data_IF_724175131879
#
_entry.id   IF_724175131879
#
_cell.length_a   1.000
_cell.length_b   1.000
_cell.length_c   1.000
_cell.angle_alpha   90.00
_cell.angle_beta   90.00
_cell.angle_gamma   90.00
#
_symmetry.space_group_name_H-M   'P 1'
#
loop_
_entity.id
_entity.type
_entity.pdbx_description
1 polymer ?
#
# COMPACT_ATOMS: atom_id res chain seq x y z
N UNK A 1 -17.19 -5.69 15.16
CA UNK A 1 -18.10 -6.51 16.27
C UNK A 1 -17.94 -6.31 17.35
N UNK A 2 -17.14 -6.80 17.91
CA UNK A 2 -16.61 -6.87 19.78
C UNK A 2 -16.05 -5.12 20.18
N UNK A 3 -15.48 -4.37 19.56
CA UNK A 3 -15.23 -3.10 19.89
C UNK A 3 -16.71 -2.14 19.68
N UNK A 4 -17.65 -2.68 19.25
CA UNK A 4 -19.09 -1.97 19.36
C UNK A 4 -19.96 -2.68 20.27
N UNK A 5 -19.72 -3.98 21.24
CA UNK A 5 -20.54 -3.97 22.03
C UNK A 5 -21.59 -5.19 21.30
N UNK A 6 -21.47 -5.56 19.93
CA UNK A 6 -21.94 -6.17 18.96
C UNK A 6 -21.26 -7.47 19.08
N UNK A 7 -20.73 -8.40 19.48
CA UNK A 7 -19.89 -9.52 19.41
C UNK A 7 -20.74 -10.69 18.40
N UNK A 8 -22.13 -11.04 18.53
CA UNK A 8 -22.36 -12.33 17.80
C UNK A 8 -22.89 -11.35 16.52
N UNK A 9 -22.86 -11.10 16.11
CA UNK A 9 -22.86 -9.75 14.46
C UNK A 9 -22.22 -10.37 13.37
N UNK A 10 -20.99 -10.93 13.77
CA UNK A 10 -19.98 -11.58 12.71
C UNK A 10 -20.13 -13.06 12.36
N UNK A 11 -21.77 -13.47 13.16
CA UNK A 11 -22.13 -14.41 12.35
C UNK A 11 -23.48 -14.52 11.09
N UNK A 12 -24.11 -13.16 11.35
CA UNK A 12 -24.81 -12.56 10.34
C UNK A 12 -24.41 -12.46 8.64
N UNK A 13 -22.73 -12.54 9.02
CA UNK A 13 -21.95 -12.26 7.56
C UNK A 13 -21.44 -13.87 7.05
N UNK A 14 -21.13 -14.68 8.33
CA UNK A 14 -20.25 -15.86 8.27
C UNK A 14 -20.93 -16.88 8.56
N UNK A 15 -21.98 -16.92 9.08
CA UNK A 15 -22.98 -18.09 9.16
C UNK A 15 -24.86 -17.54 9.25
N UNK A 16 -24.83 -16.79 8.07
CA UNK A 16 -26.14 -16.35 7.77
C UNK A 16 -27.41 -17.64 8.10
N UNK A 17 -28.25 -16.94 8.33
CA UNK A 17 -29.87 -17.74 8.60
C UNK A 17 -30.15 -18.72 7.00
N UNK A 18 -30.09 -17.27 6.38
CA UNK A 18 -30.49 -17.72 4.70
C UNK A 18 -28.71 -16.83 3.98
N UNK A 19 -27.78 -17.90 3.54
CA UNK A 19 -26.99 -17.32 2.48
C UNK A 19 -27.03 -16.56 1.17
N UNK A 20 -28.65 -16.23 0.60
CA UNK A 20 -28.21 -15.16 -0.42
C UNK A 20 -28.89 -13.86 -0.09
N UNK A 21 -28.81 -13.62 1.56
CA UNK A 21 -29.02 -12.39 2.27
C UNK A 21 -27.24 -11.75 2.03
N UNK A 22 -26.34 -12.59 1.72
CA UNK A 22 -24.96 -12.23 2.15
C UNK A 22 -23.86 -12.36 0.13
N UNK A 23 -23.89 -11.51 -0.36
CA UNK A 23 -22.86 -11.26 -1.01
C UNK A 23 -21.47 -11.57 -0.22
N UNK A 24 -20.44 -12.54 -0.30
CA UNK A 24 -19.19 -12.73 0.02
C UNK A 24 -18.44 -12.50 -1.20
N UNK A 25 -17.73 -11.65 -1.41
CA UNK A 25 -16.36 -11.04 -1.55
C UNK A 25 -15.19 -11.56 -1.93
N UNK A 26 -14.31 -11.82 -2.28
CA UNK A 26 -12.69 -11.77 -2.09
C UNK A 26 -11.64 -11.15 -2.99
N UNK A 27 -11.05 -10.01 -2.75
CA UNK A 27 -10.07 -9.63 -3.15
C UNK A 27 -9.12 -10.00 -3.21
N UNK A 28 -8.47 -10.58 -4.41
CA UNK A 28 -7.26 -11.23 -4.15
C UNK A 28 -5.83 -10.88 -5.48
N UNK A 29 -4.84 -11.08 -5.15
CA UNK A 29 -3.88 -11.38 -6.52
C UNK A 29 -4.33 -12.77 -7.29
N UNK A 30 -4.27 -12.77 -8.71
CA UNK A 30 -3.96 -14.10 -8.88
C UNK A 30 -3.53 -14.96 -8.40
N UNK A 31 -2.47 -15.28 -7.71
CA UNK A 31 -1.32 -16.57 -7.05
C UNK A 31 -2.28 -17.32 -5.72
N UNK A 32 -3.40 -16.56 -5.31
CA UNK A 32 -4.50 -16.56 -4.50
C UNK A 32 -5.28 -17.61 -5.35
N UNK A 33 -5.75 -17.81 -6.29
CA UNK A 33 -7.16 -18.12 -6.85
C UNK A 33 -7.74 -19.25 -6.41
N UNK A 34 -6.70 -20.14 -6.57
CA UNK A 34 -6.64 -22.12 -6.38
C UNK A 34 -7.34 -21.88 -4.86
N UNK A 35 -6.45 -20.96 -3.64
CA UNK A 35 -6.82 -20.82 -2.14
C UNK A 35 -8.34 -20.41 -2.18
N UNK A 36 -8.73 -19.84 -2.57
CA UNK A 36 -9.70 -18.73 -2.05
C UNK A 36 -11.23 -19.43 -2.91
N UNK A 37 -10.62 -20.23 -3.96
CA UNK A 37 -12.02 -20.74 -5.09
C UNK A 37 -12.05 -21.95 -4.75
N UNK A 38 -10.74 -22.72 -4.15
CA UNK A 38 -11.06 -24.27 -4.16
C UNK A 38 -10.74 -24.92 -2.43
N UNK A 39 -9.86 -24.49 -2.36
CA UNK A 39 -9.16 -24.82 -1.06
C UNK A 39 -10.00 -24.21 0.40
N UNK A 40 -10.53 -22.90 0.29
CA UNK A 40 -11.16 -22.49 1.29
C UNK A 40 -12.69 -23.37 1.47
N UNK A 41 -13.46 -22.97 0.44
CA UNK A 41 -14.69 -23.66 0.13
C UNK A 41 -15.01 -25.10 0.76
N UNK A 42 -13.51 -26.35 -0.02
CA UNK A 42 -13.32 -27.56 0.84
C UNK A 42 -12.88 -27.17 2.32
N UNK A 43 -12.08 -26.64 2.76
CA UNK A 43 -12.18 -26.08 4.37
C UNK A 43 -13.09 -25.89 4.83
N UNK A 44 -14.40 -24.43 4.61
CA UNK A 44 -15.32 -24.56 5.23
C UNK A 44 -16.74 -25.88 4.60
N UNK A 45 -16.85 -26.70 4.00
CA UNK A 45 -17.36 -27.71 4.07
C UNK A 45 -16.93 -28.71 4.95
N UNK A 46 -16.01 -29.07 4.56
CA UNK A 46 -15.52 -30.01 6.27
C UNK A 46 -15.55 -29.45 7.17
N UNK A 47 -15.61 -29.01 8.22
CA UNK A 47 -15.82 -28.56 8.82
C UNK A 47 -18.04 -28.51 9.02
N UNK A 48 -18.58 -29.06 8.06
CA UNK A 48 -20.09 -29.25 8.50
C UNK A 48 -20.51 -28.16 9.31
N UNK A 49 -20.33 -27.33 9.10
CA UNK A 49 -20.88 -26.18 10.66
C UNK A 49 -21.70 -24.56 9.51
N UNK A 50 -22.25 -24.53 8.39
CA UNK A 50 -22.95 -23.58 7.96
C UNK A 50 -22.18 -22.38 7.39
N UNK A 51 -21.02 -22.83 6.64
CA UNK A 51 -20.16 -21.55 6.73
C UNK A 51 -20.90 -20.63 5.84
N UNK A 52 -20.79 -19.13 5.09
CA UNK A 52 -20.56 -18.89 3.84
C UNK A 52 -19.71 -19.03 2.95
N UNK A 53 -19.95 -19.79 1.71
CA UNK A 53 -19.11 -19.67 0.93
C UNK A 53 -18.63 -18.27 0.49
N UNK A 54 -17.96 -18.05 -0.49
CA UNK A 54 -17.55 -16.74 -1.39
C UNK A 54 -18.08 -17.18 -3.09
N UNK A 55 -18.77 -15.68 -3.29
CA UNK A 55 -19.75 -15.62 -4.39
C UNK A 55 -18.84 -15.20 -5.43
N UNK A 56 -17.74 -14.31 -4.84
CA UNK A 56 -16.94 -14.09 -6.52
C UNK A 56 -15.89 -13.67 -5.58
N UNK A 57 -14.49 -14.04 -6.59
CA UNK A 57 -12.96 -13.88 -6.40
C UNK A 57 -12.99 -12.78 -7.77
N UNK A 58 -12.78 -11.66 -7.53
CA UNK A 58 -11.91 -10.78 -8.09
C UNK A 58 -10.27 -10.71 -8.04
N UNK A 59 -10.10 -11.00 -8.84
CA UNK A 59 -8.34 -11.33 -8.56
C UNK A 59 -7.80 -10.96 -9.86
N UNK A 60 -6.56 -9.92 -9.28
CA UNK A 60 -5.66 -8.74 -10.18
C UNK A 60 -4.15 -9.84 -10.56
N UNK A 61 -4.11 -9.46 -11.00
CA UNK A 61 -3.20 -9.32 -11.70
C UNK A 61 -1.48 -8.73 -11.66
N UNK A 62 -0.35 -9.00 -11.84
CA UNK A 62 1.08 -8.05 -11.18
C UNK A 62 1.06 -7.06 -11.93
N UNK A 63 1.55 -6.12 -10.76
CA UNK A 63 2.01 -4.30 -10.82
C UNK A 63 3.08 -4.89 -11.03
N UNK A 64 4.12 -4.02 -11.65
CA UNK A 64 5.20 -3.96 -12.17
C UNK A 64 5.35 -2.92 -11.47
N UNK A 65 6.94 -2.06 -11.70
CA UNK A 65 7.42 -0.94 -11.53
C UNK A 65 8.87 -0.88 -12.43
N UNK A 66 9.29 0.12 -13.21
CA UNK A 66 9.57 0.62 -14.18
C UNK A 66 10.40 -0.46 -14.97
N UNK A 67 9.72 -1.06 -15.46
CA UNK A 67 9.71 -2.29 -16.32
C UNK A 67 10.59 -3.50 -15.60
N UNK A 68 10.57 -3.63 -13.83
CA UNK A 68 10.35 -5.19 -13.46
C UNK A 68 9.87 -5.18 -12.38
N UNK A 69 9.97 -6.15 -11.38
CA UNK A 69 8.96 -6.86 -10.14
C UNK A 69 9.36 -6.06 -9.25
N UNK A 70 7.87 -5.80 -8.20
CA UNK A 70 8.87 -4.95 -7.14
C UNK A 70 9.61 -5.70 -6.37
N UNK A 71 10.86 -5.20 -5.51
CA UNK A 71 11.44 -6.26 -4.93
C UNK A 71 12.50 -5.10 -4.03
N UNK A 72 12.01 -6.14 -2.58
CA UNK A 72 12.34 -5.54 -2.01
C UNK A 72 14.15 -5.39 -1.30
N UNK A 73 14.62 -6.81 -1.22
CA UNK A 73 16.13 -7.31 -1.40
C UNK A 73 16.99 -6.14 -2.18
N UNK A 74 16.43 -6.22 -3.87
CA UNK A 74 17.41 -5.39 -4.76
C UNK A 74 17.06 -3.76 -4.51
N UNK A 75 16.34 -3.36 -3.58
CA UNK A 75 15.64 -1.82 -3.28
C UNK A 75 14.97 -1.81 -4.43
N UNK A 76 14.04 -2.13 -5.58
CA UNK A 76 13.00 -1.86 -6.61
C UNK A 76 11.96 -1.97 -6.01
N UNK A 77 11.37 -0.64 -4.94
CA UNK A 77 10.13 -0.90 -4.62
C UNK A 77 9.47 0.68 -4.11
N UNK A 78 8.47 0.84 -4.00
CA UNK A 78 8.06 2.11 -3.75
C UNK A 78 7.80 2.62 -2.12
N UNK A 79 8.42 2.88 -1.17
CA UNK A 79 7.63 2.64 0.20
C UNK A 79 6.55 3.61 0.44
N UNK A 80 5.71 2.78 0.46
CA UNK A 80 4.53 3.76 0.84
C UNK A 80 4.49 4.67 1.69
N UNK A 81 5.43 4.85 3.10
CA UNK A 81 5.18 5.90 4.03
C UNK A 81 5.97 7.15 3.23
N UNK A 82 6.99 6.70 2.46
CA UNK A 82 7.45 7.73 1.80
C UNK A 82 7.10 8.35 0.83
N UNK A 83 6.17 8.01 0.09
CA UNK A 83 5.15 8.08 -0.96
C UNK A 83 4.04 8.70 -0.47
N UNK A 84 3.61 8.55 0.69
CA UNK A 84 2.52 9.49 1.60
C UNK A 84 2.66 10.61 1.70
N UNK A 85 4.06 11.12 2.25
CA UNK A 85 4.65 12.02 2.54
C UNK A 85 5.07 13.10 1.46
N UNK A 86 4.94 12.90 0.55
CA UNK A 86 5.10 13.79 -0.60
C UNK A 86 4.16 13.79 -1.35
N UNK A 87 3.15 12.75 -1.71
CA UNK A 87 2.31 12.80 -2.44
C UNK A 87 0.43 12.50 -1.77
N UNK A 88 -0.51 13.37 -2.39
CA UNK A 88 -1.88 13.00 -1.65
C UNK A 88 -2.03 11.27 -1.72
N UNK A 89 -2.45 10.64 -1.17
CA UNK A 89 -3.04 9.59 -1.18
C UNK A 89 -4.35 8.89 -2.12
N UNK A 90 -5.12 10.59 -2.40
CA UNK A 90 -6.00 10.19 -3.67
C UNK A 90 -5.05 10.10 -4.88
N UNK A 91 -4.47 10.74 -4.53
CA UNK A 91 -3.32 10.88 -6.35
C UNK A 91 -2.46 9.28 -6.70
N UNK A 92 -2.31 8.51 -5.53
CA UNK A 92 -2.16 7.30 -5.35
C UNK A 92 -3.17 6.18 -6.12
N UNK A 93 -4.50 6.43 -5.63
CA UNK A 93 -6.25 5.78 -5.51
C UNK A 93 -6.17 6.01 -6.80
N UNK A 94 -6.15 7.04 -7.10
CA UNK A 94 -6.51 7.65 -9.15
C UNK A 94 -5.66 6.75 -9.53
N UNK A 95 -4.20 6.78 -9.77
CA UNK A 95 -3.13 6.34 -10.45
C UNK A 95 -3.13 4.98 -10.73
N UNK A 96 -3.17 3.76 -9.18
CA UNK A 96 -3.09 3.04 -9.31
C UNK A 96 -4.74 1.86 -9.62
N UNK A 97 -5.97 2.82 -9.38
CA UNK A 97 -6.67 2.27 -10.11
C UNK A 97 -7.02 2.67 -11.78
N UNK A 98 -6.28 3.68 -12.44
CA UNK A 98 -6.54 3.77 -14.08
C UNK A 98 -5.43 2.98 -14.49
N UNK A 99 -4.58 2.20 -14.02
CA UNK A 99 -3.50 1.33 -14.14
C UNK A 99 -3.79 -0.29 -13.72
N UNK A 100 -5.06 -0.15 -12.91
CA UNK A 100 -5.29 -1.28 -12.03
C UNK A 100 -5.51 -2.82 -13.16
N UNK A 101 -3.93 -3.97 -12.64
CA UNK A 101 -4.52 -5.04 -13.40
C UNK A 101 -5.50 -6.24 -12.95
N UNK A 102 -6.93 -5.86 -14.16
CA UNK A 102 -7.34 -6.58 -14.30
C UNK A 102 -7.69 -7.86 -14.92
N UNK A 103 -6.86 -7.39 -16.02
CA UNK A 103 -7.39 -8.97 -17.05
C UNK A 103 -5.93 -9.18 -17.35
N UNK A 104 -4.59 -8.46 -17.48
CA UNK A 104 -2.89 -8.71 -17.48
C UNK A 104 -2.34 -8.10 -16.81
N UNK A 105 -0.92 -7.86 -16.56
CA UNK A 105 0.12 -7.45 -15.43
C UNK A 105 0.29 -6.27 -16.23
N UNK A 106 0.06 -5.10 -15.66
CA UNK A 106 0.49 -3.63 -15.42
C UNK A 106 1.69 -3.38 -14.80
N UNK A 107 1.90 -1.67 -15.25
CA UNK A 107 3.06 -0.91 -14.75
C UNK A 107 2.95 0.12 -14.12
N UNK A 108 3.42 0.75 -12.86
CA UNK A 108 3.89 1.64 -12.79
C UNK A 108 4.58 2.78 -13.09
N UNK A 109 4.77 3.97 -13.69
CA UNK A 109 5.64 4.79 -14.54
C UNK A 109 5.35 5.53 -13.89
N UNK A 110 6.55 6.43 -13.43
CA UNK A 110 6.45 7.59 -12.82
C UNK A 110 6.58 8.96 -13.33
N UNK A 111 6.61 8.68 -14.62
CA UNK A 111 6.03 9.91 -16.12
C UNK A 111 4.48 10.18 -15.88
N UNK A 112 3.99 8.62 -15.91
CA UNK A 112 2.32 8.36 -15.93
C UNK A 112 1.82 8.66 -14.86
N UNK A 113 2.30 8.46 -13.68
CA UNK A 113 2.05 9.15 -12.71
C UNK A 113 1.56 10.58 -12.67
N UNK A 114 3.31 11.04 -13.19
CA UNK A 114 2.60 12.80 -13.12
C UNK A 114 1.55 13.34 -14.32
N UNK A 115 1.34 12.87 -15.32
CA UNK A 115 0.75 13.00 -16.22
C UNK A 115 -0.71 13.08 -15.61
N UNK A 116 -1.33 11.47 -15.05
CA UNK A 116 -2.39 11.31 -14.51
C UNK A 116 -3.10 12.30 -12.94
N UNK A 117 -1.65 12.29 -12.39
CA UNK A 117 -1.95 13.56 -11.57
C UNK A 117 -2.32 14.90 -11.65
N UNK A 118 -1.64 15.22 -12.62
CA UNK A 118 -1.45 16.41 -13.45
C UNK A 118 -2.91 16.77 -14.52
N UNK A 119 -3.56 15.20 -14.77
CA UNK A 119 -5.19 15.37 -14.85
C UNK A 119 -6.02 15.58 -14.40
N UNK A 120 -6.01 14.96 -12.95
CA UNK A 120 -6.48 15.72 -11.66
C UNK A 120 -6.38 16.89 -11.29
N UNK A 121 -5.52 17.76 -11.65
CA UNK A 121 -5.00 19.39 -11.45
C UNK A 121 -5.83 19.85 -12.60
N UNK A 122 -5.81 19.87 -13.88
CA UNK A 122 -6.01 20.21 -14.88
C UNK A 122 -7.62 20.46 -15.30
N UNK A 123 -8.24 18.99 -15.01
CA UNK A 123 -10.03 19.22 -15.39
C UNK A 123 -10.14 18.97 -14.00
N UNK A 124 -10.52 18.09 -13.34
CA UNK A 124 -11.01 18.09 -12.00
C UNK A 124 -10.87 18.99 -11.19
N UNK A 125 -9.77 19.47 -10.74
CA UNK A 125 -9.19 20.33 -9.86
C UNK A 125 -9.83 21.85 -10.19
N UNK A 126 -9.14 22.08 -11.40
CA UNK A 126 -9.86 23.28 -11.98
C UNK A 126 -11.10 23.47 -12.38
N UNK A 127 -12.30 22.54 -13.10
CA UNK A 127 -13.54 22.66 -12.35
C UNK A 127 -13.82 23.04 -11.57
N UNK A 128 -13.71 22.48 -10.12
CA UNK A 128 -13.83 22.53 -8.75
C UNK A 128 -13.59 24.56 -8.94
N UNK A 129 -12.44 24.42 -9.13
CA UNK A 129 -11.82 25.62 -8.92
C UNK A 129 -12.59 27.61 -9.34
N UNK A 130 -12.76 27.25 -10.53
CA UNK A 130 -13.35 28.15 -11.44
C UNK A 130 -14.92 27.91 -10.95
N UNK A 131 -15.71 26.72 -10.63
CA UNK A 131 -16.79 26.88 -10.32
C UNK A 131 -17.41 27.56 -8.93
N UNK A 132 -16.45 27.40 -7.54
CA UNK A 132 -16.19 28.05 -6.18
C UNK A 132 -15.87 29.34 -6.70
N UNK A 133 -14.62 29.77 -6.98
CA UNK A 133 -14.23 30.99 -6.97
C UNK A 133 -15.05 32.02 -7.99
N UNK A 134 -15.95 31.49 -9.28
CA UNK A 134 -16.53 32.62 -10.04
C UNK A 134 -18.02 32.42 -9.39
N UNK A 135 -18.51 31.71 -8.80
CA UNK A 135 -19.85 31.82 -7.79
C UNK A 135 -19.47 33.02 -6.57
N UNK A 136 -18.33 32.67 -5.99
CA UNK A 136 -18.38 33.87 -4.56
C UNK A 136 -17.72 35.00 -5.07
N UNK A 137 -17.21 35.30 -6.14
CA UNK A 137 -16.74 36.16 -6.68
C UNK A 137 -17.73 37.52 -7.24
N UNK A 138 -18.72 36.40 -7.89
CA UNK A 138 -19.50 37.26 -8.47
C UNK A 138 -21.11 36.96 -8.14
N UNK A 139 -21.51 36.42 -7.21
CA UNK A 139 -22.89 36.30 -7.06
C UNK A 139 -22.91 36.00 -4.93
N UNK A 140 -21.52 36.24 -4.57
CA UNK A 140 -21.03 36.02 -2.97
C UNK A 140 -21.95 34.42 -2.36
N UNK A 141 -23.09 34.16 -2.82
CA UNK A 141 -23.96 33.02 -2.63
C UNK A 141 -24.58 31.93 -3.71
N UNK A 142 -24.82 30.66 -3.44
CA UNK A 142 -25.10 29.75 -4.43
C UNK A 142 -26.28 30.37 -5.21
N UNK A 143 -26.55 30.78 -6.16
CA UNK A 143 -27.43 31.68 -6.49
C UNK A 143 -28.53 30.56 -6.94
N UNK A 144 -29.60 31.18 -6.99
CA UNK A 144 -30.88 30.24 -7.49
C UNK A 144 -31.08 30.15 -8.41
N UNK A 145 -31.70 29.00 -9.28
CA UNK A 145 -31.79 28.86 -10.93
C UNK A 145 -33.11 29.69 -11.37
N UNK A 146 -33.51 30.71 -12.02
CA UNK A 146 -34.52 31.30 -12.22
C UNK A 146 -34.63 31.28 -13.96
N UNK A 147 -36.24 31.31 -14.10
CA UNK A 147 -37.26 31.27 -15.55
C UNK A 147 -37.93 30.04 -15.27
N UNK A 148 -39.12 29.87 -15.83
CA UNK A 148 -39.99 28.93 -15.71
C UNK A 148 -39.49 27.16 -16.71
N UNK A 149 -38.55 27.24 -17.22
CA UNK A 149 -38.20 26.28 -18.20
C UNK A 149 -36.01 26.35 -17.94
N UNK A 150 -35.99 25.23 -17.33
CA UNK A 150 -34.35 24.96 -17.72
C UNK A 150 -33.70 25.28 -19.04
N UNK A 151 -32.49 25.79 -19.36
CA UNK A 151 -31.87 25.57 -20.73
C UNK A 151 -32.02 24.37 -21.08
N UNK A 152 -31.87 24.33 -22.62
CA UNK A 152 -31.46 22.70 -22.85
C UNK A 152 -30.17 22.66 -22.58
N UNK A 153 -29.08 23.66 -22.80
CA UNK A 153 -27.82 22.78 -22.30
C UNK A 153 -27.25 22.35 -21.20
N UNK A 154 -27.97 22.92 -19.76
CA UNK A 154 -28.38 22.66 -18.96
C UNK A 154 -28.88 21.49 -18.49
N UNK A 155 -30.10 21.27 -19.10
CA UNK A 155 -30.80 19.72 -18.46
C UNK A 155 -29.81 18.68 -19.31
N UNK A 156 -29.43 18.82 -20.92
CA UNK A 156 -28.59 17.74 -21.40
C UNK A 156 -27.00 17.47 -20.75
N UNK A 157 -26.49 18.53 -19.94
CA UNK A 157 -25.69 18.38 -19.23
C UNK A 157 -25.53 17.44 -17.92
N UNK A 158 -26.33 17.49 -17.67
CA UNK A 158 -27.46 17.05 -15.97
C UNK A 158 -27.35 15.80 -16.55
N UNK A 159 -28.29 15.50 -17.17
CA UNK A 159 -28.68 13.97 -17.60
C UNK A 159 -27.36 13.39 -18.26
N UNK A 160 -26.62 13.97 -19.04
CA UNK A 160 -24.83 13.34 -19.42
C UNK A 160 -24.13 12.97 -18.34
N UNK A 161 -23.97 13.66 -16.91
CA UNK A 161 -23.69 13.48 -15.86
C UNK A 161 -24.20 12.56 -15.21
N UNK A 162 -25.66 11.92 -15.23
CA UNK A 162 -26.41 10.89 -14.33
C UNK A 162 -25.74 9.84 -15.13
N UNK A 163 -26.24 9.92 -16.68
CA UNK A 163 -25.63 8.85 -17.26
C UNK A 163 -23.90 8.57 -16.92
N UNK A 164 -23.00 8.69 -16.69
CA UNK A 164 -21.77 8.91 -16.46
C UNK A 164 -21.82 7.98 -15.33
N UNK A 165 -22.64 8.71 -14.33
CA UNK A 165 -22.69 8.26 -13.04
C UNK A 165 -23.00 6.93 -12.91
N UNK A 166 -23.95 6.02 -13.70
CA UNK A 166 -24.56 4.98 -13.40
C UNK A 166 -23.97 4.37 -14.07
N UNK A 167 -22.88 4.56 -15.36
CA UNK A 167 -22.09 3.08 -15.88
C UNK A 167 -20.42 3.45 -14.58
N UNK A 168 -20.17 4.42 -14.15
CA UNK A 168 -19.50 4.58 -12.89
C UNK A 168 -19.85 3.17 -12.09
N UNK A 169 -21.18 3.23 -11.35
CA UNK A 169 -21.70 2.56 -10.52
C UNK A 169 -22.43 1.21 -11.22
N UNK A 170 -22.63 1.06 -12.28
CA UNK A 170 -22.41 -0.38 -12.98
C UNK A 170 -21.00 -0.76 -13.00
N UNK A 171 -19.89 -0.17 -13.62
CA UNK A 171 -18.66 -0.85 -13.77
C UNK A 171 -18.13 -1.20 -12.28
N UNK A 172 -18.55 -0.60 -11.07
CA UNK A 172 -18.04 -0.98 -9.78
C UNK A 172 -18.67 -1.86 -9.46
N UNK A 173 -20.07 -2.35 -9.31
CA UNK A 173 -20.48 -3.23 -9.44
C UNK A 173 -20.21 -4.63 -9.87
N UNK A 174 -19.59 -4.62 -11.14
CA UNK A 174 -18.90 -5.68 -12.07
C UNK A 174 -17.33 -5.39 -11.77
N UNK A 175 -16.75 -5.35 -10.91
CA UNK A 175 -15.52 -5.11 -10.71
C UNK A 175 -14.54 -4.74 -11.56
N UNK A 176 -14.79 -3.99 -12.81
CA UNK A 176 -14.44 -2.89 -13.66
C UNK A 176 -13.89 -1.58 -13.25
N UNK A 177 -12.99 -1.52 -12.55
CA UNK A 177 -12.55 -0.10 -11.94
C UNK A 177 -11.71 0.47 -12.99
N UNK A 178 -11.14 0.40 -13.63
CA UNK A 178 -10.70 1.60 -14.72
C UNK A 178 -11.83 2.26 -15.66
N UNK A 179 -12.75 1.11 -15.57
CA UNK A 179 -14.10 1.57 -16.68
C UNK A 179 -14.47 2.39 -15.93
N UNK A 180 -14.63 2.28 -14.08
CA UNK A 180 -15.58 3.13 -13.54
C UNK A 180 -14.76 4.58 -12.91
N UNK A 181 -13.36 4.52 -13.38
CA UNK A 181 -12.39 5.56 -13.28
C UNK A 181 -12.60 6.35 -14.40
N UNK A 182 -12.76 5.87 -15.55
CA UNK A 182 -13.07 6.93 -16.32
C UNK A 182 -14.33 7.44 -16.27
N UNK A 183 -15.78 6.80 -16.45
CA UNK A 183 -16.45 6.94 -16.60
C UNK A 183 -17.21 8.25 -15.21
N UNK A 184 -16.46 8.29 -13.72
CA UNK A 184 -16.18 9.16 -13.45
C UNK A 184 -15.55 10.71 -13.64
N UNK A 185 -13.83 10.54 -14.19
CA UNK A 185 -13.96 11.43 -15.09
C UNK A 185 -14.10 12.54 -16.21
N UNK A 186 -14.99 11.55 -16.96
CA UNK A 186 -15.98 12.33 -17.91
C UNK A 186 -16.78 13.47 -17.29
N UNK A 187 -17.36 13.30 -15.93
CA UNK A 187 -18.48 14.18 -15.23
C UNK A 187 -17.54 15.83 -15.64
N UNK A 188 -16.05 15.92 -15.05
CA UNK A 188 -15.45 16.83 -15.18
C UNK A 188 -15.00 17.59 -16.38
N UNK A 189 -15.18 16.24 -17.33
CA UNK A 189 -14.67 17.03 -19.04
C UNK A 189 -15.74 17.24 -18.99
N UNK A 190 -16.81 16.91 -18.82
CA UNK A 190 -18.40 17.78 -19.65
C UNK A 190 -18.31 19.21 -18.49
N UNK A 191 -18.00 18.96 -17.63
CA UNK A 191 -18.62 21.05 -16.46
C UNK A 191 -17.01 21.34 -17.28
N UNK A 192 -16.25 20.97 -17.82
CA UNK A 192 -15.20 22.16 -18.30
C UNK A 192 -15.62 22.41 -19.64
N UNK A 193 -15.81 21.53 -20.60
CA UNK A 193 -16.93 21.94 -22.04
C UNK A 193 -18.36 22.92 -21.83
N UNK A 194 -18.72 22.21 -20.73
CA UNK A 194 -19.99 23.41 -20.71
C UNK A 194 -19.48 24.33 -20.25
N UNK A 195 -18.67 24.83 -19.44
CA UNK A 195 -18.22 26.18 -18.90
C UNK A 195 -17.80 27.11 -19.93
N UNK A 196 -16.87 26.40 -20.53
CA UNK A 196 -15.92 26.85 -21.97
C UNK A 196 -17.11 27.65 -22.76
N UNK A 197 -18.27 26.35 -23.22
CA UNK A 197 -19.00 27.41 -24.14
C UNK A 197 -20.09 27.97 -23.72
N UNK A 198 -20.45 27.84 -22.37
CA UNK A 198 -21.57 28.70 -22.31
C UNK A 198 -20.81 30.19 -21.85
N UNK A 199 -19.49 30.02 -21.40
CA UNK A 199 -18.99 31.35 -21.12
C UNK A 199 -19.50 32.03 -20.02
N UNK A 200 -19.99 32.13 -18.89
CA UNK A 200 -20.52 32.65 -17.95
C UNK A 200 -20.02 33.68 -17.64
N UNK A 201 -18.66 34.12 -17.71
CA UNK A 201 -17.81 35.84 -17.50
C UNK A 201 -18.70 36.99 -18.91
N UNK A 202 -19.00 36.20 -19.94
CA UNK A 202 -20.02 36.63 -20.99
C UNK A 202 -21.19 37.01 -20.77
N UNK A 203 -21.73 35.60 -20.29
CA UNK A 203 -23.17 36.01 -19.75
C UNK A 203 -23.64 36.92 -18.82
N UNK A 204 -22.63 36.94 -17.90
CA UNK A 204 -22.79 37.95 -16.73
C UNK A 204 -22.50 39.52 -17.13
N UNK A 205 -22.06 39.63 -17.76
CA UNK A 205 -22.21 41.13 -18.73
C UNK A 205 -23.44 41.34 -19.33
N UNK A 206 -23.91 40.67 -19.95
CA UNK A 206 -24.98 40.42 -20.81
C UNK A 206 -26.58 40.01 -20.53
N UNK A 207 -26.62 38.84 -19.45
CA UNK A 207 -27.72 38.47 -18.63
C UNK A 207 -27.28 37.74 -17.57
N UNK A 208 -27.35 38.45 -16.75
CA UNK A 208 -26.96 37.76 -15.29
C UNK A 208 -27.66 36.85 -14.56
N UNK A 209 -28.63 36.59 -15.07
CA UNK A 209 -29.74 36.08 -14.97
C UNK A 209 -29.41 34.42 -15.75
N UNK A 210 -29.04 34.40 -16.45
CA UNK A 210 -28.36 33.27 -17.15
C UNK A 210 -27.21 32.99 -16.75
N UNK A 211 -25.74 33.84 -16.36
CA UNK A 211 -25.00 33.79 -15.86
C UNK A 211 -24.82 32.66 -14.27
N UNK A 212 -26.38 33.74 -13.82
CA UNK A 212 -26.34 32.84 -12.55
C UNK A 212 -26.68 31.20 -12.41
N UNK A 213 -27.91 31.08 -13.25
CA UNK A 213 -28.28 29.45 -14.21
C UNK A 213 -27.48 28.64 -14.48
N UNK A 214 -26.14 29.29 -14.80
CA UNK A 214 -25.35 28.94 -15.76
C UNK A 214 -24.29 27.76 -14.56
N UNK A 215 -24.18 28.70 -13.28
CA UNK A 215 -23.37 28.85 -12.08
C UNK A 215 -23.65 27.60 -11.24
N UNK A 216 -25.18 27.81 -10.94
CA UNK A 216 -26.35 27.13 -10.18
C UNK A 216 -26.08 25.54 -10.56
N UNK A 217 -26.00 25.10 -12.02
CA UNK A 217 -25.89 23.80 -13.08
C UNK A 217 -24.72 23.35 -12.46
N UNK A 218 -23.53 24.62 -12.62
CA UNK A 218 -22.01 24.09 -12.51
C UNK A 218 -22.07 23.24 -11.12
N UNK A 219 -22.67 24.23 -9.77
CA UNK A 219 -22.57 23.88 -8.70
C UNK A 219 -22.89 22.36 -8.20
N UNK A 220 -24.39 22.24 -8.99
CA UNK A 220 -24.85 21.08 -9.20
C UNK A 220 -24.05 19.52 -9.20
N UNK A 221 -23.68 20.09 -10.11
CA UNK A 221 -22.50 18.92 -10.82
C UNK A 221 -21.33 19.20 -10.02
N UNK A 222 -20.63 19.72 -9.50
CA UNK A 222 -19.45 19.91 -8.71
C UNK A 222 -20.19 19.08 -7.13
N UNK A 223 -21.69 19.30 -6.79
CA UNK A 223 -22.07 18.59 -5.85
C UNK A 223 -22.09 16.83 -6.27
N UNK A 224 -22.32 16.87 -7.36
CA UNK A 224 -22.52 14.77 -8.12
C UNK A 224 -21.41 14.71 -7.72
N UNK A 225 -20.12 15.22 -8.39
CA UNK A 225 -18.90 14.53 -8.93
C UNK A 225 -18.03 14.23 -7.37
N UNK A 226 -18.56 15.26 -5.90
CA UNK A 226 -17.98 14.89 -5.28
C UNK A 226 -18.60 13.24 -4.40
N UNK A 227 -19.40 13.23 -4.64
CA UNK A 227 -20.11 11.84 -4.71
C UNK A 227 -19.56 10.69 -5.37
N UNK A 228 -19.94 11.06 -6.44
CA UNK A 228 -19.19 10.28 -7.48
C UNK A 228 -17.73 9.69 -7.41
N UNK A 229 -16.82 10.71 -7.13
CA UNK A 229 -15.70 10.02 -6.94
C UNK A 229 -15.26 10.08 -5.72
N UNK A 230 -15.78 10.16 -4.68
CA UNK A 230 -15.29 9.37 -2.93
C UNK A 230 -15.10 8.17 -2.76
N UNK A 231 -15.71 7.20 -3.92
CA UNK A 231 -15.21 5.90 -4.16
C UNK A 231 -13.40 5.83 -4.53
N UNK A 232 -13.25 6.88 -5.22
CA UNK A 232 -11.64 6.78 -5.56
C UNK A 232 -10.86 8.00 -4.98
N UNK A 233 -11.24 8.87 -4.71
CA UNK A 233 -10.85 10.26 -4.16
C UNK A 233 -11.50 10.71 -2.82
N UNK A 234 -11.31 9.79 -1.89
CA UNK A 234 -12.25 10.41 -0.55
C UNK A 234 -11.85 11.40 0.16
N UNK A 235 -10.77 11.75 0.15
CA UNK A 235 -10.08 13.41 0.56
C UNK A 235 -10.46 14.33 -0.22
N UNK A 236 -10.24 13.96 -1.52
CA UNK A 236 -10.80 15.54 -2.43
C UNK A 236 -12.06 15.79 -2.36
N UNK A 237 -13.53 14.66 -2.75
CA UNK A 237 -14.80 14.75 -2.56
C UNK A 237 -15.17 15.45 -1.00
N UNK A 238 -14.08 15.12 0.23
CA UNK A 238 -14.81 15.15 1.47
C UNK A 238 -14.64 17.17 1.22
N UNK A 239 -13.61 17.49 0.88
CA UNK A 239 -13.25 18.75 0.47
C UNK A 239 -14.08 19.49 -0.41
N UNK A 240 -14.32 19.21 -0.87
CA UNK A 240 -15.44 19.44 -1.81
C UNK A 240 -16.99 20.07 -1.44
N UNK A 241 -17.27 18.51 -0.31
CA UNK A 241 -18.36 19.00 0.42
C UNK A 241 -18.69 19.76 1.42
N UNK A 242 -17.11 20.25 1.77
CA UNK A 242 -16.93 21.19 2.92
C UNK A 242 -17.08 22.29 2.33
N UNK A 243 -16.66 22.97 0.82
CA UNK A 243 -16.30 23.96 0.73
C UNK A 243 -17.64 24.30 -0.15
N UNK A 244 -18.65 23.48 -0.49
CA UNK A 244 -20.09 23.57 -0.99
C UNK A 244 -21.10 23.81 0.41
N UNK A 245 -20.73 23.45 1.99
CA UNK A 245 -21.42 23.56 3.13
C UNK A 245 -22.50 22.43 3.19
N UNK A 246 -22.21 21.29 2.83
CA UNK A 246 -23.16 19.67 2.72
C UNK A 246 -22.77 19.80 4.43
N UNK A 247 -24.00 19.43 4.69
CA UNK A 247 -24.49 19.05 6.00
C UNK A 247 -24.48 17.37 6.50
N UNK A 248 -25.03 16.42 5.35
CA UNK A 248 -25.46 15.66 5.63
C UNK A 248 -23.66 14.78 5.21
N UNK A 249 -23.26 13.53 6.01
CA UNK A 249 -22.57 13.02 5.58
C UNK A 249 -22.18 12.31 4.32
N UNK A 250 -21.36 12.74 3.45
CA UNK A 250 -21.15 12.35 2.09
C UNK A 250 -21.42 11.27 1.82
N UNK A 251 -21.01 10.25 2.63
CA UNK A 251 -20.87 8.26 3.03
C UNK A 251 -22.85 7.96 2.47
N UNK A 252 -23.52 8.68 3.23
CA UNK A 252 -25.17 8.46 2.90
C UNK A 252 -25.70 9.06 1.84
N UNK A 253 -25.35 9.85 1.04
CA UNK A 253 -26.06 9.93 -0.52
C UNK A 253 -25.45 8.80 -0.84
N UNK A 254 -26.51 8.35 -1.30
CA UNK A 254 -26.60 6.97 -2.50
C UNK A 254 -26.13 7.56 -4.14
N UNK A 255 -25.67 6.33 -4.24
CA UNK A 255 -24.58 7.12 -5.66
C UNK A 255 -25.73 7.48 -6.68
N UNK A 256 -26.78 6.80 -7.01
CA UNK A 256 -27.58 7.35 -7.98
C UNK A 256 -28.54 8.30 -7.34
N UNK A 257 -28.09 8.69 -6.26
CA UNK A 257 -28.54 10.08 -6.17
C UNK A 257 -27.76 11.43 -5.97
N UNK A 258 -26.53 11.44 -6.86
CA UNK A 258 -25.82 11.98 -6.54
C UNK A 258 -25.86 13.44 -7.75
N UNK A 259 -26.81 13.40 -8.20
CA UNK A 259 -27.01 14.80 -9.01
C UNK A 259 -28.75 15.26 -8.64
N UNK A 260 -29.46 14.00 -8.19
CA UNK A 260 -30.68 14.40 -7.82
C UNK A 260 -31.29 15.42 -6.86
N UNK A 261 -30.56 16.26 -6.10
CA UNK A 261 -30.12 16.78 -4.69
C UNK A 261 -30.21 17.81 -5.59
N UNK A 262 -30.62 19.40 -5.33
CA UNK A 262 -30.51 20.26 -6.22
C UNK A 262 -29.54 21.31 -4.78
N UNK A 263 -28.68 22.27 -4.94
CA UNK A 263 -27.74 23.06 -4.48
C UNK A 263 -28.04 23.71 -3.31
N UNK A 264 -28.07 23.95 -2.20
CA UNK A 264 -28.28 24.74 -0.97
C UNK A 264 -28.28 26.36 -1.62
N UNK A 265 -28.80 27.03 -2.30
CA UNK A 265 -29.27 28.39 -2.53
C UNK A 265 -29.41 29.58 -1.40
N UNK A 266 -28.42 30.38 -2.35
CA UNK A 266 -28.43 31.57 -0.45
C UNK A 266 -27.36 31.14 0.37
N UNK A 267 -26.37 29.87 0.01
CA UNK A 267 -25.74 29.64 0.92
C UNK A 267 -23.82 30.28 0.16
N UNK A 268 -23.48 30.94 1.24
CA UNK A 268 -21.56 31.81 1.39
C UNK A 268 -20.98 30.37 0.92
N UNK A 269 -20.43 30.15 -0.09
CA UNK A 269 -19.72 29.28 -0.43
C UNK A 269 -18.14 29.27 0.07
N UNK A 270 -17.62 28.67 0.64
CA UNK A 270 -15.95 28.60 1.37
C UNK A 270 -14.86 29.23 0.27
N UNK A 271 -13.96 29.23 0.61
CA UNK A 271 -12.86 30.03 -0.31
C UNK A 271 -12.08 28.49 -1.12
N UNK A 272 -12.09 29.02 -2.26
CA UNK A 272 -12.02 27.92 -3.47
C UNK A 272 -10.09 27.78 -2.86
N UNK A 273 -10.37 26.28 -2.91
CA UNK A 273 -9.25 25.24 -2.29
C UNK A 273 -8.31 24.96 -4.11
N UNK A 274 -6.85 24.71 -3.76
CA UNK A 274 -6.45 24.06 -4.83
C UNK A 274 -6.18 22.76 -4.37
N UNK A 275 -6.85 21.78 -5.14
CA UNK A 275 -6.89 20.39 -4.62
C UNK A 275 -5.96 19.30 -5.06
N UNK A 276 -5.13 20.38 -5.86
CA UNK A 276 -3.72 19.16 -6.86
C UNK A 276 -2.84 20.41 -7.39
N UNK A 277 -1.48 20.05 -6.37
CA UNK A 277 -0.29 21.20 -7.21
C UNK A 277 0.18 19.93 -8.10
N UNK A 278 0.29 20.93 -9.51
CA UNK A 278 1.05 20.22 -10.60
C UNK A 278 2.52 19.70 -10.31
N UNK A 279 2.88 18.37 -10.86
CA UNK A 279 4.18 17.82 -10.78
C UNK A 279 4.72 17.97 -11.85
N UNK A 280 6.07 17.93 -11.49
CA UNK A 280 6.97 18.53 -13.10
C UNK A 280 7.64 17.16 -13.35
N UNK A 281 8.63 17.26 -14.63
CA UNK A 281 9.01 16.35 -15.10
C UNK A 281 10.66 16.12 -14.25
N UNK A 282 11.03 17.33 -13.62
CA UNK A 282 11.73 17.36 -12.53
C UNK A 282 11.73 16.69 -11.33
N UNK A 283 10.59 16.05 -11.21
CA UNK A 283 9.90 15.66 -9.85
C UNK A 283 10.30 14.42 -9.80
N UNK A 284 9.39 13.92 -11.38
CA UNK A 284 9.24 12.38 -11.80
C UNK A 284 10.81 11.67 -12.16
N UNK A 285 11.68 12.73 -12.51
CA UNK A 285 12.90 12.74 -12.89
C UNK A 285 14.11 11.95 -11.59
N UNK A 286 13.73 12.75 -10.46
CA UNK A 286 14.09 12.62 -8.81
C UNK A 286 13.46 10.95 -8.23
N UNK A 287 12.14 11.07 -8.46
CA UNK A 287 11.62 9.69 -8.56
C UNK A 287 12.88 8.66 -8.87
N UNK A 288 13.28 8.73 -10.13
CA UNK A 288 13.46 7.43 -11.31
C UNK A 288 14.75 7.43 -10.43
N UNK A 289 15.53 8.66 -10.13
CA UNK A 289 17.28 8.83 -9.69
C UNK A 289 17.02 8.26 -7.89
N UNK A 290 15.82 8.28 -7.45
CA UNK A 290 16.24 7.90 -5.94
C UNK A 290 15.84 6.32 -6.13
N UNK A 291 14.82 6.27 -7.16
CA UNK A 291 14.58 4.39 -7.43
C UNK A 291 15.89 3.57 -7.87
N UNK A 292 16.78 4.26 -8.77
CA UNK A 292 17.80 3.49 -9.31
C UNK A 292 19.09 3.53 -8.23
N UNK A 293 19.27 4.83 -7.09
CA UNK A 293 20.07 5.16 -6.54
C UNK A 293 19.94 4.14 -5.33
N UNK A 294 18.61 3.64 -4.66
CA UNK A 294 18.51 2.31 -3.69
C UNK A 294 18.91 1.31 -4.30
N UNK A 295 18.66 0.76 -5.89
CA UNK A 295 18.83 -0.24 -6.39
C UNK A 295 20.52 -0.56 -6.24
N UNK A 296 21.01 0.52 -6.71
CA UNK A 296 22.63 0.49 -6.72
C UNK A 296 23.52 0.62 -5.68
N UNK A 297 22.73 0.66 -4.55
CA UNK A 297 23.23 1.28 -2.93
C UNK A 297 22.87 -0.50 -2.59
N UNK A 298 22.05 -1.27 -2.66
CA UNK A 298 22.01 -2.60 -2.39
C UNK A 298 22.74 -3.67 -2.87
N UNK A 299 23.15 -3.36 -4.15
CA UNK A 299 24.15 -3.72 -4.93
C UNK A 299 24.96 -3.85 -5.12
N UNK A 300 25.74 -2.63 -4.26
CA UNK A 300 26.92 -2.28 -3.88
C UNK A 300 27.14 -3.16 -2.09
N UNK A 301 26.03 -2.87 -1.71
CA UNK A 301 26.00 -3.52 -0.43
C UNK A 301 26.21 -5.48 -0.50
N UNK A 302 25.38 -6.20 -1.30
CA UNK A 302 25.46 -7.43 -1.53
C UNK A 302 27.03 -7.96 -2.43
N UNK A 303 27.34 -7.01 -3.11
CA UNK A 303 29.03 -7.45 -3.70
C UNK A 303 30.28 -7.02 -2.33
N UNK A 304 29.70 -6.32 -1.12
CA UNK A 304 30.79 -6.84 -0.16
C UNK A 304 30.62 -8.04 0.64
N UNK A 305 29.71 -8.29 0.01
CA UNK A 305 29.76 -9.85 0.53
C UNK A 305 30.74 -10.66 0.00
N UNK A 306 31.50 -12.30 1.03
CA UNK A 306 31.78 -12.90 0.28
C UNK A 306 31.08 -14.09 -0.47
N UNK A 307 31.79 -14.10 -1.70
CA UNK A 307 31.29 -14.70 -2.67
C UNK A 307 30.89 -16.39 -2.30
N UNK A 308 29.85 -16.93 -3.01
CA UNK A 308 29.00 -18.16 -2.45
C UNK A 308 30.56 -19.30 -2.46
N UNK A 309 30.87 -19.90 -1.95
CA UNK A 309 31.45 -21.24 -1.91
C UNK A 309 31.09 -22.47 -3.01
N UNK A 310 31.48 -22.94 -4.09
CA UNK A 310 30.96 -23.75 -4.84
C UNK A 310 29.60 -24.93 -3.86
N UNK A 311 28.77 -25.04 -4.57
CA UNK A 311 27.59 -25.82 -4.01
C UNK A 311 28.02 -27.44 -3.63
N UNK A 312 27.75 -27.98 -2.75
CA UNK A 312 28.00 -29.04 -1.96
C UNK A 312 26.90 -30.09 -2.04
N UNK A 313 27.18 -31.50 -1.69
CA UNK A 313 26.22 -32.29 -1.54
C UNK A 313 25.98 -32.19 0.40
N UNK A 314 24.68 -32.99 0.83
CA UNK A 314 24.03 -33.18 2.09
C UNK A 314 25.54 -34.02 2.45
N UNK A 315 25.80 -34.77 1.93
CA UNK A 315 26.95 -36.28 2.38
C UNK A 315 28.00 -35.22 2.88
N UNK A 316 28.24 -34.30 2.57
CA UNK A 316 29.73 -33.73 2.96
C UNK A 316 29.41 -32.41 4.01
N UNK A 317 27.78 -32.04 4.24
CA UNK A 317 27.55 -31.17 5.43
C UNK A 317 27.35 -32.67 7.00
N UNK A 318 26.53 -33.53 6.50
CA UNK A 318 27.11 -34.45 7.37
C UNK A 318 28.51 -35.14 8.22
N UNK A 319 29.36 -34.76 7.54
CA UNK A 319 30.64 -35.06 8.08
C UNK A 319 31.40 -34.66 8.76
N UNK A 320 30.23 -32.81 9.20
CA UNK A 320 30.34 -31.59 10.38
C UNK A 320 29.79 -32.66 11.35
N UNK A 321 30.19 -32.48 12.68
CA UNK A 321 29.23 -32.78 14.05
C UNK A 321 29.40 -31.34 14.67
N UNK A 322 27.68 -31.32 13.91
CA UNK A 322 27.72 -29.64 14.69
C UNK A 322 26.50 -29.83 16.19
N UNK A 323 27.34 -29.17 17.33
CA UNK A 323 26.57 -29.52 18.81
C UNK A 323 25.75 -28.12 19.19
N UNK A 324 24.77 -27.75 19.90
CA UNK A 324 24.49 -27.31 21.04
C UNK A 324 25.55 -27.79 21.87
N UNK A 325 25.87 -26.28 22.33
CA UNK A 325 27.11 -26.29 24.02
C UNK A 325 26.74 -25.41 24.99
N UNK A 326 26.88 -25.58 26.23
CA UNK A 326 26.79 -24.30 26.92
C UNK A 326 28.20 -23.77 27.29
N UNK A 327 28.58 -22.31 27.75
CA UNK A 327 29.74 -22.19 27.98
C UNK A 327 29.97 -22.00 29.47
N UNK A 328 30.70 -23.15 29.92
CA UNK A 328 31.11 -23.22 31.37
C UNK A 328 32.10 -22.01 32.19
N UNK A 329 32.97 -22.04 31.16
CA UNK A 329 34.31 -21.16 32.04
C UNK A 329 34.39 -20.18 30.40
N UNK A 330 35.12 -19.08 30.60
CA UNK A 330 35.89 -18.25 29.73
C UNK A 330 37.20 -17.13 30.24
N UNK A 331 38.39 -17.19 29.57
CA UNK A 331 39.06 -17.01 30.23
C UNK A 331 39.80 -16.36 29.03
N UNK A 332 40.20 -14.95 29.46
CA UNK A 332 41.10 -13.84 28.39
C UNK A 332 42.49 -14.40 28.52
N UNK A 333 43.22 -14.43 26.83
CA UNK A 333 44.18 -15.10 26.68
C UNK A 333 45.31 -13.77 26.64
N UNK A 334 46.09 -13.69 27.89
CA UNK A 334 46.79 -13.01 28.16
C UNK A 334 48.53 -12.22 27.07
N UNK A 335 48.11 -12.88 25.50
CA UNK A 335 48.88 -12.76 24.42
C UNK A 335 48.09 -12.18 23.39
N UNK A 336 46.51 -11.89 23.61
CA UNK A 336 45.57 -11.69 22.82
C UNK A 336 44.18 -10.90 22.97
N UNK A 337 43.96 -9.89 22.58
CA UNK A 337 43.03 -8.97 22.33
C UNK A 337 41.64 -9.61 21.42
N UNK A 338 41.86 -10.78 20.89
CA UNK A 338 40.81 -11.42 19.90
C UNK A 338 40.39 -12.72 21.00
N UNK A 339 41.49 -13.70 21.42
CA UNK A 339 40.83 -14.98 21.76
C UNK A 339 40.70 -15.08 22.92
N UNK A 340 39.73 -16.00 23.33
CA UNK A 340 39.00 -16.72 24.52
C UNK A 340 39.50 -17.61 24.42
N UNK A 341 39.47 -18.26 25.80
CA UNK A 341 39.61 -19.55 25.96
C UNK A 341 38.12 -20.19 26.36
N UNK A 342 37.24 -20.93 25.92
CA UNK A 342 36.12 -21.28 26.12
C UNK A 342 36.19 -22.78 26.78
N UNK A 343 35.59 -23.36 27.76
CA UNK A 343 35.49 -24.69 28.19
C UNK A 343 33.82 -24.70 27.90
N UNK A 344 33.34 -25.46 26.75
CA UNK A 344 32.09 -25.58 26.60
C UNK A 344 31.48 -27.04 26.74
N UNK A 345 30.40 -27.12 27.59
CA UNK A 345 29.63 -28.88 27.78
C UNK A 345 28.86 -29.11 26.81
N UNK A 346 28.91 -30.29 25.89
CA UNK A 346 28.57 -30.35 24.84
C UNK A 346 27.30 -31.54 24.80
N UNK A 347 27.27 -31.86 26.19
CA UNK A 347 26.21 -32.95 26.94
C UNK A 347 27.10 -34.41 27.24
N UNK A 348 27.47 -34.67 26.55
CA UNK A 348 28.35 -35.86 26.31
C UNK A 348 30.18 -35.23 26.75
N UNK A 349 30.61 -34.68 26.89
CA UNK A 349 31.83 -34.40 27.04
C UNK A 349 32.08 -32.59 27.52
N UNK A 350 33.16 -32.36 27.99
CA UNK A 350 33.73 -31.01 28.06
C UNK A 350 34.68 -31.00 26.92
N UNK A 351 34.90 -29.85 26.38
CA UNK A 351 35.66 -29.29 25.65
C UNK A 351 36.26 -27.93 25.84
N UNK A 352 37.84 -27.68 25.15
CA UNK A 352 38.30 -26.50 25.19
C UNK A 352 38.04 -26.60 23.65
N UNK A 353 37.78 -24.84 23.78
CA UNK A 353 37.75 -24.08 22.43
C UNK A 353 38.09 -23.04 22.60
N UNK A 354 39.45 -22.77 21.53
CA UNK A 354 39.87 -21.33 21.26
C UNK A 354 38.91 -20.18 20.39
N UNK A 355 38.81 -19.47 21.29
CA UNK A 355 37.29 -18.55 20.21
C UNK A 355 37.92 -17.08 19.90
N UNK A 356 38.00 -16.95 18.45
CA UNK A 356 38.50 -15.71 18.23
C UNK A 356 37.23 -14.57 18.35
N UNK A 357 36.82 -14.51 19.64
CA UNK A 357 35.43 -13.46 19.52
C UNK A 357 35.55 -12.47 21.00
N UNK A 358 36.82 -12.06 21.20
CA UNK A 358 37.47 -11.11 22.33
C UNK A 358 37.22 -9.61 22.32
N UNK A 359 36.88 -9.78 20.96
CA UNK A 359 36.79 -7.85 20.69
C UNK A 359 35.26 -7.65 20.42
N UNK A 360 34.65 -8.74 20.30
CA UNK A 360 32.92 -8.40 20.55
C UNK A 360 32.38 -9.09 21.70
N UNK A 361 33.06 -10.02 22.79
CA UNK A 361 32.60 -10.12 24.22
C UNK A 361 33.65 -10.45 25.05
N UNK A 362 33.39 -9.61 25.78
CA UNK A 362 34.17 -10.22 27.23
C UNK A 362 33.80 -11.16 27.92
N UNK A 363 35.27 -11.92 28.32
CA UNK A 363 34.89 -13.24 28.99
C UNK A 363 34.28 -13.04 30.49
N UNK A 364 34.33 -12.44 30.70
CA UNK A 364 32.81 -12.90 32.21
C UNK A 364 31.54 -12.31 31.67
N UNK A 365 31.09 -12.17 30.80
CA UNK A 365 29.83 -12.08 30.18
C UNK A 365 29.10 -13.65 29.31
N UNK A 366 30.61 -14.28 29.26
CA UNK A 366 30.24 -15.67 28.65
C UNK A 366 29.51 -16.80 28.93
N UNK A 367 30.28 -17.14 30.02
CA UNK A 367 29.64 -18.32 31.16
C UNK A 367 27.83 -18.35 31.01
N UNK A 368 27.34 -19.68 30.61
CA UNK A 368 25.72 -19.69 30.75
C UNK A 368 25.15 -19.53 29.11
N UNK A 369 26.02 -19.20 28.21
CA UNK A 369 25.40 -18.81 27.26
C UNK A 369 25.67 -20.27 26.37
N UNK A 370 24.04 -20.49 26.00
CA UNK A 370 24.41 -21.33 24.75
C UNK A 370 25.21 -20.92 23.12
N UNK A 371 25.82 -21.65 22.73
CA UNK A 371 26.38 -21.68 21.51
C UNK A 371 26.74 -23.29 20.52
N UNK A 372 26.60 -22.55 18.96
CA UNK A 372 26.88 -23.94 18.41
C UNK A 372 28.08 -23.79 17.85
N UNK A 373 28.99 -25.19 18.45
CA UNK A 373 30.22 -25.86 17.97
C UNK A 373 30.34 -26.88 16.85
N UNK A 374 31.20 -26.74 15.91
CA UNK A 374 32.02 -27.76 15.41
C UNK A 374 32.52 -28.57 16.17
N UNK A 375 32.28 -30.37 16.76
CA UNK A 375 32.64 -30.73 17.49
C UNK A 375 33.81 -32.16 17.03
N UNK A 376 33.59 -32.29 16.00
CA UNK A 376 34.44 -33.11 15.10
C UNK A 376 35.83 -32.41 14.11
N UNK A 377 35.94 -31.10 14.47
CA UNK A 377 37.14 -30.72 14.30
C UNK A 377 38.72 -30.85 14.10
N UNK A 378 39.80 -31.77 13.70
CA UNK A 378 41.02 -31.48 14.28
C UNK A 378 41.52 -30.72 14.74
N UNK A 379 42.07 -31.24 16.41
CA UNK A 379 42.71 -30.25 17.03
C UNK A 379 43.76 -29.53 16.82
N UNK A 380 43.64 -28.20 17.02
CA UNK A 380 45.13 -27.58 17.03
C UNK A 380 45.18 -26.71 18.07
N UNK A 381 46.86 -26.84 18.30
CA UNK A 381 47.25 -25.98 19.40
C UNK A 381 47.54 -24.30 19.00
N UNK A 382 46.50 -23.67 19.85
CA UNK A 382 46.33 -21.94 19.31
C UNK A 382 46.89 -21.12 20.31
N UNK A 383 47.79 -20.70 20.46
CA UNK A 383 48.78 -19.78 22.15
C UNK A 383 49.30 -20.65 22.96
N UNK A 384 49.69 -21.75 23.01
CA UNK A 384 49.61 -23.06 23.84
C UNK A 384 48.65 -23.78 24.24
N UNK A 385 47.46 -23.63 23.88
CA UNK A 385 46.52 -24.11 24.24
C UNK A 385 45.63 -25.14 23.34
N UNK A 386 45.12 -26.09 23.19
CA UNK A 386 44.77 -27.38 22.61
C UNK A 386 43.09 -26.85 22.35
N UNK A 387 42.78 -26.69 21.12
CA UNK A 387 41.88 -26.22 20.72
C UNK A 387 40.91 -27.49 20.35
N UNK A 388 40.18 -27.78 20.55
CA UNK A 388 39.17 -29.10 19.90
C UNK A 388 37.73 -28.91 19.34
N UNK A 389 38.09 -28.30 19.02
CA UNK A 389 36.59 -27.48 18.45
C UNK A 389 36.26 -26.01 17.54
N UNK A 390 35.00 -25.43 16.88
CA UNK A 390 35.09 -23.80 16.86
C UNK A 390 33.88 -23.57 17.30
N UNK A 391 33.69 -22.61 18.18
CA UNK A 391 32.32 -21.92 18.58
C UNK A 391 31.79 -21.15 17.01
N UNK A 392 30.96 -21.62 16.43
CA UNK A 392 29.63 -20.33 14.85
C UNK A 392 29.58 -19.13 15.37
N UNK A 393 30.29 -17.99 14.61
CA UNK A 393 29.99 -16.81 14.76
C UNK A 393 29.71 -16.37 13.17
N UNK A 394 28.14 -15.61 13.06
CA UNK A 394 27.78 -14.56 11.50
C UNK A 394 28.81 -13.67 11.52
N UNK A 395 30.26 -13.67 10.94
CA UNK A 395 31.04 -11.83 10.60
C UNK A 395 30.40 -11.01 10.35
N UNK A 396 30.46 -9.78 10.42
CA UNK A 396 30.02 -8.40 9.10
C UNK A 396 31.30 -7.56 9.69
N UNK A 397 32.28 -7.54 8.21
CA UNK A 397 33.01 -6.55 9.13
C UNK A 397 34.09 -7.55 9.86
N UNK A 398 34.27 -6.68 11.15
CA UNK A 398 35.45 -6.78 12.00
C UNK A 398 34.61 -7.91 13.56
N UNK A 399 33.48 -7.70 13.10
CA UNK A 399 32.96 -7.79 14.71
C UNK A 399 31.96 -9.45 14.28
N UNK A 400 32.56 -10.16 15.11
CA UNK A 400 31.75 -11.91 15.39
C UNK A 400 30.11 -11.74 15.62
N UNK A 401 29.22 -12.08 15.53
CA UNK A 401 28.17 -12.62 16.17
C UNK A 401 27.78 -14.15 16.55
N UNK A 402 27.90 -14.15 17.66
CA UNK A 402 27.92 -15.78 18.30
C UNK A 402 26.52 -16.12 17.60
N UNK A 403 26.51 -17.74 17.17
CA UNK A 403 24.98 -18.27 16.82
C UNK A 403 24.60 -18.89 17.88
N UNK A 404 23.44 -18.70 18.30
CA UNK A 404 22.83 -19.23 19.27
C UNK A 404 21.56 -19.78 19.04
N UNK A 405 21.19 -21.32 19.18
CA UNK A 405 19.86 -21.82 18.98
C UNK A 405 18.68 -20.81 19.53
N UNK A 406 17.85 -21.26 19.14
CA UNK A 406 16.25 -20.39 19.25
C UNK A 406 15.09 -21.21 20.53
N UNK A 407 15.07 -21.38 21.41
CA UNK A 407 14.30 -21.61 22.77
C UNK A 407 15.65 -23.07 23.37
N UNK A 408 15.42 -23.45 23.91
CA UNK A 408 16.00 -23.89 24.86
C UNK A 408 16.59 -25.49 25.29
N UNK A 409 17.24 -25.99 23.76
CA UNK A 409 17.28 -27.61 23.52
C UNK A 409 19.19 -27.79 24.35
N UNK A 410 18.72 -29.43 24.57
CA UNK A 410 19.76 -29.79 25.58
C UNK A 410 21.24 -29.54 25.21
N UNK A 411 21.92 -29.72 25.93
CA UNK A 411 23.54 -29.88 25.66
C UNK A 411 24.12 -31.39 24.82
N UNK A 412 24.38 -31.06 23.58
CA UNK A 412 24.72 -32.11 22.75
C UNK A 412 23.71 -32.32 21.97
N UNK A 413 22.34 -31.62 21.55
CA UNK A 413 21.53 -31.72 20.12
C UNK A 413 22.68 -31.24 19.17
N UNK A 414 22.22 -32.66 18.20
CA UNK A 414 22.66 -32.19 17.25
C UNK A 414 22.33 -31.07 15.98
N UNK A 415 22.82 -30.48 15.29
CA UNK A 415 22.54 -29.61 14.43
C UNK A 415 22.64 -30.25 13.14
N UNK A 416 21.16 -30.34 12.08
CA UNK A 416 21.01 -30.63 10.95
C UNK A 416 20.34 -30.00 10.08
#
# INVERSE_FOLDING_TARGET
FRNRGQEERWKEFWKPENPDFVRLVHFIGKDNIFFHAVMFPIMCHGQENGWKLVDTVPANAFLNLEGKQFSKSEGWYIDPLDFLDRYPADSARFYLCSIMPETRDTEFQWDDFGARHNELANVYGNVVHRVISFTGKNFGAIPKYEGEAADRADIELIEAAEASAAACATAIDSFQFRRALEAMMDIPRMAHKYIDTQAPWTALKENKTRAANIMHTCIRLVRGLAVTSFPFLPDTALKIWDMLGETEPLDKVPFHDAFATLPKTGFTLAQPQILFQRLTDKDMAAEKEKLQGFAQAKEKEAQKLEPLKPERGIKDFMKWDLRVGTILTAEAMPKSDKMVKLTVDIGVEQRTVMAGIGKSYKAADLPGRRVILVANLEPKTLMGVESRGMVLCATHGDKPLMLQPEGDPPNGARVS
#
